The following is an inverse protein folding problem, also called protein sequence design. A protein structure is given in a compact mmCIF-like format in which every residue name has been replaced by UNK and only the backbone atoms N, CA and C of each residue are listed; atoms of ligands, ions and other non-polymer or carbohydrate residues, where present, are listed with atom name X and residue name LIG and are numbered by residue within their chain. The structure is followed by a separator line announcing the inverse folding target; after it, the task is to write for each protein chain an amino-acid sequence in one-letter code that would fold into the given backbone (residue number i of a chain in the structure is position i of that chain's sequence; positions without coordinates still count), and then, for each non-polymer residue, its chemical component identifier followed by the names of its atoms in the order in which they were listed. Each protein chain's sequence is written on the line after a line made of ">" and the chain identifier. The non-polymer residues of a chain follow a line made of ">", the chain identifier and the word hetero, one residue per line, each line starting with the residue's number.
data_IF_701259936758
#
_entry.id   IF_701259936758
#
_cell.length_a   1.000
_cell.length_b   1.000
_cell.length_c   1.000
_cell.angle_alpha   90.00
_cell.angle_beta   90.00
_cell.angle_gamma   90.00
#
_symmetry.space_group_name_H-M   'P 1'
#
loop_
_entity.id
_entity.type
_entity.pdbx_description
1 polymer ?
#
# COMPACT_ATOMS: atom_id res chain seq x y z
N UNK A 1 -52.46 14.20 55.40
CA UNK A 1 -51.67 14.28 54.39
C UNK A 1 -50.78 12.99 54.11
N UNK A 2 -51.28 12.21 53.13
CA UNK A 2 -50.22 10.86 53.08
C UNK A 2 -49.11 11.64 51.84
N UNK A 3 -48.30 12.34 52.24
CA UNK A 3 -47.04 12.35 51.21
C UNK A 3 -46.22 10.99 51.17
N UNK A 4 -46.84 10.63 50.34
CA UNK A 4 -45.30 8.99 49.85
C UNK A 4 -44.40 10.11 48.92
N UNK A 5 -43.14 9.58 50.16
CA UNK A 5 -42.14 10.00 49.67
C UNK A 5 -41.97 8.81 48.54
N UNK A 6 -41.87 9.92 46.56
CA UNK A 6 -42.14 9.47 45.68
C UNK A 6 -41.67 7.80 45.36
N UNK A 7 -42.34 7.00 45.39
CA UNK A 7 -41.75 5.28 45.50
C UNK A 7 -40.99 5.03 44.07
N UNK A 8 -41.50 5.59 43.22
CA UNK A 8 -40.50 5.44 42.12
C UNK A 8 -39.16 5.60 42.12
N UNK A 9 -38.71 6.80 42.89
CA UNK A 9 -36.69 7.03 43.50
C UNK A 9 -36.40 5.65 43.68
N UNK A 10 -36.91 5.23 44.68
CA UNK A 10 -36.48 4.09 45.57
C UNK A 10 -36.88 2.53 44.76
N UNK A 11 -37.71 2.27 44.00
CA UNK A 11 -37.92 1.51 43.30
C UNK A 11 -36.30 1.22 42.35
N UNK A 12 -36.36 2.17 41.32
CA UNK A 12 -35.43 2.72 40.15
C UNK A 12 -33.88 1.83 41.18
N UNK A 13 -33.77 2.27 42.79
CA UNK A 13 -32.38 2.52 43.04
C UNK A 13 -32.30 0.73 43.85
N UNK A 14 -33.39 -0.33 44.05
CA UNK A 14 -33.49 -1.63 44.88
C UNK A 14 -33.32 -2.34 43.31
N UNK A 15 -33.78 -2.34 42.03
CA UNK A 15 -33.44 -2.83 41.01
C UNK A 15 -32.54 -3.05 40.36
N UNK A 16 -31.39 -2.34 40.53
CA UNK A 16 -30.42 -1.97 39.67
C UNK A 16 -29.59 -3.28 40.35
N UNK A 17 -29.73 -4.60 39.86
CA UNK A 17 -29.00 -5.59 40.33
C UNK A 17 -27.99 -5.09 38.83
N UNK A 18 -26.52 -4.99 38.59
CA UNK A 18 -25.41 -4.58 37.88
C UNK A 18 -25.40 -6.37 37.25
N UNK A 19 -26.54 -6.16 36.18
CA UNK A 19 -25.80 -7.32 35.33
C UNK A 19 -24.34 -7.07 34.93
N UNK A 20 -23.67 -7.92 34.95
CA UNK A 20 -22.41 -8.11 34.85
C UNK A 20 -22.89 -8.47 32.91
N UNK A 21 -22.47 -7.52 32.29
CA UNK A 21 -22.05 -8.02 30.59
C UNK A 21 -21.07 -9.36 30.52
N UNK A 22 -21.87 -10.29 30.68
CA UNK A 22 -20.98 -11.95 30.32
C UNK A 22 -21.64 -11.61 28.90
N UNK A 23 -21.06 -11.12 27.97
CA UNK A 23 -20.73 -11.69 26.86
C UNK A 23 -19.83 -12.56 26.13
N UNK A 24 -19.45 -13.33 26.30
CA UNK A 24 -18.22 -14.50 26.04
C UNK A 24 -18.35 -14.32 24.62
N UNK A 25 -17.32 -14.54 24.09
CA UNK A 25 -16.82 -15.15 22.40
C UNK A 25 -16.28 -14.56 21.57
N UNK A 26 -14.86 -14.50 21.05
CA UNK A 26 -14.96 -14.61 20.12
C UNK A 26 -13.47 -13.68 19.48
N UNK A 27 -12.00 -13.71 20.21
CA UNK A 27 -10.84 -13.71 19.18
C UNK A 27 -10.47 -12.20 19.35
N UNK A 28 -9.04 -12.73 19.18
CA UNK A 28 -7.35 -12.02 18.99
C UNK A 28 -7.21 -10.63 19.92
N UNK A 29 -6.44 -11.48 20.57
CA UNK A 29 -5.03 -10.38 21.14
C UNK A 29 -4.64 -9.14 20.93
N UNK A 30 -5.27 -8.44 21.94
CA UNK A 30 -4.19 -7.13 22.36
C UNK A 30 -4.42 -6.26 23.74
N UNK A 31 -4.17 -6.71 24.63
CA UNK A 31 -4.44 -6.70 25.71
C UNK A 31 -4.02 -5.22 26.11
N UNK A 32 -4.96 -4.36 26.42
CA UNK A 32 -4.92 -2.52 27.26
C UNK A 32 -6.17 -2.56 27.87
N UNK A 33 -6.18 -3.28 29.16
CA UNK A 33 -7.39 -2.77 30.47
C UNK A 33 -6.63 -1.99 30.91
N UNK A 34 -6.83 -0.47 30.44
CA UNK A 34 -6.48 0.68 30.95
C UNK A 34 -6.96 0.56 32.30
N UNK A 35 -5.56 0.54 33.08
CA UNK A 35 -5.71 0.47 34.63
C UNK A 35 -6.11 1.89 35.59
N UNK A 36 -6.50 3.04 35.05
CA UNK A 36 -6.88 3.95 35.18
C UNK A 36 -8.13 3.83 35.40
N UNK A 37 -9.12 3.50 34.22
CA UNK A 37 -10.19 3.26 33.60
C UNK A 37 -11.07 2.50 34.92
N UNK A 38 -9.86 1.28 34.91
CA UNK A 38 -10.51 0.52 36.49
C UNK A 38 -10.66 1.24 37.40
N UNK A 39 -9.80 1.57 37.97
CA UNK A 39 -9.52 2.53 39.36
C UNK A 39 -10.72 3.18 39.51
N UNK A 40 -11.15 3.82 38.33
CA UNK A 40 -12.00 5.20 38.01
C UNK A 40 -13.63 4.20 38.46
N UNK A 41 -13.69 3.16 37.45
CA UNK A 41 -14.94 2.58 37.76
C UNK A 41 -15.06 2.23 39.70
N UNK A 42 -13.75 1.25 39.55
CA UNK A 42 -13.89 1.10 41.07
C UNK A 42 -14.27 2.04 42.20
N UNK A 43 -13.78 3.08 41.88
CA UNK A 43 -14.16 4.20 43.11
C UNK A 43 -15.97 4.82 43.09
N UNK A 44 -16.12 4.75 41.71
CA UNK A 44 -17.32 4.77 41.47
C UNK A 44 -18.13 4.50 41.81
N UNK A 45 -18.04 2.59 41.84
CA UNK A 45 -18.64 1.65 42.80
C UNK A 45 -19.03 1.94 44.30
N UNK A 46 -17.56 2.24 44.62
CA UNK A 46 -17.56 2.62 46.13
C UNK A 46 -18.52 3.81 46.53
N UNK A 47 -18.38 4.50 45.41
CA UNK A 47 -19.28 6.26 45.87
C UNK A 47 -20.64 5.50 46.07
N UNK A 48 -21.43 4.73 45.52
CA UNK A 48 -22.45 4.19 44.92
C UNK A 48 -22.89 3.52 45.76
N UNK A 49 -22.00 2.51 46.30
CA UNK A 49 -22.47 1.75 47.27
C UNK A 49 -22.46 2.42 48.41
N UNK A 50 -21.70 3.59 49.14
CA UNK A 50 -21.91 4.43 50.38
C UNK A 50 -23.22 5.33 50.29
N UNK A 51 -23.23 5.68 48.87
CA UNK A 51 -24.70 6.52 49.13
C UNK A 51 -25.94 5.79 48.73
N UNK A 52 -25.82 4.51 48.39
CA UNK A 52 -26.80 3.54 48.67
C UNK A 52 -27.25 3.05 50.43
N UNK A 53 -26.21 2.84 51.10
CA UNK A 53 -26.36 3.03 52.42
C UNK A 53 -26.88 3.66 53.01
N UNK A 54 -26.56 5.14 52.90
CA UNK A 54 -27.03 6.14 53.62
C UNK A 54 -27.82 6.47 53.14
N UNK A 55 -28.95 6.51 51.79
CA UNK A 55 -30.42 5.98 51.83
C UNK A 55 -31.30 5.21 52.02
N UNK A 56 -30.51 4.32 52.66
CA UNK A 56 -31.49 3.15 53.46
C UNK A 56 -31.52 3.43 54.90
N UNK A 57 -30.36 3.90 55.24
CA UNK A 57 -30.35 4.51 56.75
C UNK A 57 -31.04 5.90 57.01
N UNK A 58 -31.09 6.32 56.09
CA UNK A 58 -32.71 7.83 56.39
C UNK A 58 -33.71 7.14 55.87
N UNK A 59 -34.17 6.19 55.23
CA UNK A 59 -35.52 6.01 55.28
C UNK A 59 -36.06 4.79 56.31
N UNK A 60 -35.13 3.69 56.83
CA UNK A 60 -35.42 3.41 58.40
C UNK A 60 -35.53 4.58 59.23
N UNK A 61 -35.30 5.66 59.44
CA UNK A 61 -35.30 6.94 60.22
C UNK A 61 -36.15 7.43 60.07
N UNK A 62 -37.02 7.34 58.57
CA UNK A 62 -38.25 8.25 58.44
C UNK A 62 -39.90 7.59 58.32
N UNK A 63 -39.09 5.84 58.57
CA UNK A 63 -40.47 4.87 59.04
C UNK A 63 -40.13 4.46 60.27
N UNK A 64 -39.18 4.57 61.31
CA UNK A 64 -39.11 4.91 62.58
C UNK A 64 -40.07 6.33 63.32
N UNK A 65 -40.18 7.25 62.74
CA UNK A 65 -40.37 8.75 63.31
C UNK A 65 -41.90 8.56 62.60
N UNK A 66 -42.17 7.85 61.44
CA UNK A 66 -43.83 7.29 61.18
C UNK A 66 -44.38 7.16 62.36
N UNK A 67 -43.76 5.44 62.30
CA UNK A 67 -44.02 4.84 63.92
C UNK A 67 -44.35 5.48 64.86
N UNK A 68 -43.71 6.34 65.71
CA UNK A 68 -43.56 7.28 66.31
C UNK A 68 -44.68 8.39 66.51
N UNK A 69 -45.32 8.68 65.19
CA UNK A 69 -46.69 9.74 64.91
C UNK A 69 -47.79 9.17 65.54
N UNK A 70 -47.68 7.63 64.83
CA UNK A 70 -48.65 7.04 65.52
C UNK A 70 -48.71 6.44 66.71
N UNK A 71 -48.03 6.12 67.43
CA UNK A 71 -47.72 6.11 68.85
C UNK A 71 -48.48 7.42 69.85
N UNK A 72 -47.92 8.63 69.15
CA UNK A 72 -48.73 9.53 69.81
C UNK A 72 -49.47 9.58 69.36
N UNK A 73 -50.16 9.82 68.57
CA UNK A 73 -51.90 9.64 67.93
C UNK A 73 -52.69 8.92 68.72
N UNK A 74 -52.43 7.32 68.94
CA UNK A 74 -52.67 6.76 70.11
C UNK A 74 -52.99 7.54 71.43
N UNK A 75 -51.41 7.65 71.90
CA UNK A 75 -51.67 8.62 73.37
C UNK A 75 -52.82 9.76 73.33
N UNK A 76 -52.43 10.59 72.16
CA UNK A 76 -53.85 11.56 72.18
C UNK A 76 -55.18 11.24 72.45
N UNK A 77 -55.31 10.39 71.53
CA UNK A 77 -56.46 9.52 71.98
C UNK A 77 -57.09 8.87 72.99
N UNK A 78 -55.87 8.26 73.27
CA UNK A 78 -56.48 7.92 75.19
C UNK A 78 -56.37 9.31 76.14
N UNK A 79 -55.81 10.45 76.16
CA UNK A 79 -55.86 11.59 76.83
C UNK A 79 -57.73 11.84 76.40
N UNK A 80 -57.96 12.20 75.37
CA UNK A 80 -59.45 12.39 74.73
C UNK A 80 -60.51 11.57 75.23
N UNK A 81 -60.06 10.29 75.87
CA UNK A 81 -60.59 9.57 76.24
C UNK A 81 -60.83 9.53 78.10
N UNK A 82 -59.78 10.15 78.67
CA UNK A 82 -59.68 10.32 80.21
C UNK A 82 -60.52 11.16 80.14
N UNK A 83 -59.92 12.60 79.30
CA UNK A 83 -60.93 14.01 79.79
C UNK A 83 -62.12 13.70 79.69
N UNK A 84 -62.81 12.85 78.66
CA UNK A 84 -64.31 12.74 78.62
C UNK A 84 -64.80 12.31 80.05
N UNK A 85 -63.92 11.28 80.71
CA UNK A 85 -64.16 10.37 81.53
C UNK A 85 -64.09 11.57 83.01
N UNK A 86 -63.04 12.14 83.02
CA UNK A 86 -63.11 13.08 84.09
C UNK A 86 -64.00 14.25 84.01
N UNK A 87 -64.39 14.75 83.01
CA UNK A 87 -65.87 15.77 82.27
C UNK A 87 -66.62 14.99 83.28
N UNK A 88 -67.02 13.72 82.93
CA UNK A 88 -68.35 13.10 82.96
C UNK A 88 -68.52 13.06 84.64
N UNK A 89 -67.55 12.61 85.45
CA UNK A 89 -66.73 12.49 86.56
C UNK A 89 -67.31 14.20 87.47
N UNK A 90 -66.98 14.84 87.06
CA UNK A 90 -67.19 16.20 87.55
C UNK A 90 -68.48 16.85 87.37
N UNK A 91 -69.48 16.39 86.42
CA UNK A 91 -70.53 16.79 86.44
C UNK A 91 -71.75 15.54 87.29
N UNK A 92 -71.04 14.49 87.69
CA UNK A 92 -71.78 13.72 88.61
C UNK A 92 -71.56 13.98 89.72
N UNK A 93 -70.27 14.91 90.18
CA UNK A 93 -69.90 15.19 91.43
C UNK A 93 -69.96 16.48 91.77
N UNK A 94 -71.46 16.73 90.86
CA UNK A 94 -72.01 18.00 91.39
C UNK A 94 -72.99 18.51 92.48
N UNK A 95 -73.31 17.13 93.01
CA UNK A 95 -74.88 17.23 94.29
C UNK A 95 -73.49 16.03 95.37
N UNK A 96 -72.04 15.86 95.21
CA UNK A 96 -71.36 15.39 95.97
C UNK A 96 -71.11 16.36 97.73
N UNK A 97 -70.37 15.64 98.26
CA UNK A 97 -69.39 16.07 99.27
C UNK A 97 -68.06 17.11 98.56
N UNK A 98 -67.94 18.74 99.68
CA UNK A 98 -67.03 19.50 98.96
C UNK A 98 -65.55 18.54 98.74
N UNK A 99 -65.19 17.78 99.69
CA UNK A 99 -64.05 17.07 99.14
C UNK A 99 -64.07 16.03 97.62
N UNK A 100 -65.30 15.50 97.66
CA UNK A 100 -65.07 14.71 96.39
C UNK A 100 -65.33 15.65 95.01
N UNK A 101 -65.80 16.93 94.93
CA UNK A 101 -65.63 17.77 94.09
C UNK A 101 -64.47 18.37 93.59
N UNK A 102 -63.82 18.59 94.89
CA UNK A 102 -62.35 18.78 94.90
C UNK A 102 -61.61 17.84 93.97
N UNK A 103 -61.46 16.83 94.49
CA UNK A 103 -61.03 15.79 93.58
C UNK A 103 -61.51 15.48 92.07
N UNK A 104 -62.90 15.56 91.79
CA UNK A 104 -63.02 15.60 90.62
C UNK A 104 -62.23 16.62 89.67
N UNK A 105 -62.79 18.01 90.21
CA UNK A 105 -61.87 18.90 89.66
C UNK A 105 -60.21 18.53 89.30
N UNK A 106 -59.94 18.46 89.84
CA UNK A 106 -57.93 18.07 90.22
C UNK A 106 -58.26 17.19 89.29
N UNK A 107 -58.55 16.17 88.87
CA UNK A 107 -58.93 15.23 87.40
C UNK A 107 -58.84 15.23 86.65
N UNK A 108 -60.07 17.02 86.39
CA UNK A 108 -60.19 17.33 85.09
C UNK A 108 -58.96 18.41 84.74
N UNK A 109 -58.75 19.14 85.71
CA UNK A 109 -57.12 19.70 85.03
C UNK A 109 -56.47 18.99 84.78
N UNK A 110 -55.75 17.67 85.64
CA UNK A 110 -55.10 17.07 84.97
C UNK A 110 -55.28 16.07 83.82
N UNK A 111 -56.19 15.92 83.38
CA UNK A 111 -56.28 15.40 81.53
C UNK A 111 -56.74 16.33 80.89
N UNK A 112 -56.82 17.42 81.34
CA UNK A 112 -56.69 18.92 80.34
C UNK A 112 -55.34 18.96 79.87
N UNK A 113 -54.62 19.23 81.31
CA UNK A 113 -52.87 19.22 81.00
C UNK A 113 -51.71 18.14 80.29
N UNK A 114 -52.53 17.05 80.26
CA UNK A 114 -52.42 15.38 79.77
C UNK A 114 -52.43 15.66 78.06
N UNK A 115 -53.83 16.26 78.11
CA UNK A 115 -54.65 16.21 76.51
C UNK A 115 -53.65 17.08 75.78
N UNK A 116 -52.84 18.17 76.28
CA UNK A 116 -52.33 19.67 76.03
C UNK A 116 -50.93 19.34 75.65
N UNK A 117 -50.52 18.31 76.73
CA UNK A 117 -48.83 17.64 76.43
C UNK A 117 -49.02 16.46 75.48
N UNK A 118 -50.07 15.75 75.04
CA UNK A 118 -49.98 14.65 73.95
C UNK A 118 -50.53 15.28 72.71
N UNK A 119 -51.17 16.45 72.33
CA UNK A 119 -51.34 17.37 71.35
C UNK A 119 -49.72 17.95 70.67
N UNK A 120 -49.36 18.60 71.67
CA UNK A 120 -47.71 18.74 71.17
C UNK A 120 -47.29 17.72 71.07
N UNK A 121 -47.14 16.51 71.29
CA UNK A 121 -46.40 15.40 71.30
C UNK A 121 -46.84 14.86 70.08
N UNK A 122 -48.21 14.84 69.82
CA UNK A 122 -48.36 15.02 68.15
C UNK A 122 -47.33 15.72 67.28
N UNK A 123 -47.60 17.00 67.47
CA UNK A 123 -46.99 18.08 66.26
C UNK A 123 -45.61 18.11 66.36
N UNK A 124 -45.22 18.19 67.74
CA UNK A 124 -43.09 17.40 67.49
C UNK A 124 -43.22 16.10 66.31
N UNK A 125 -43.83 15.11 67.00
CA UNK A 125 -43.45 13.88 65.81
C UNK A 125 -43.58 14.08 64.98
N UNK A 126 -44.80 15.18 63.90
CA UNK A 126 -45.02 15.45 62.73
C UNK A 126 -43.59 16.45 62.11
N UNK A 127 -43.12 17.08 63.15
CA UNK A 127 -42.01 18.24 62.72
C UNK A 127 -40.89 17.15 62.35
N UNK A 128 -40.92 16.12 62.91
CA UNK A 128 -39.46 15.33 63.21
C UNK A 128 -40.05 14.22 61.78
N UNK A 129 -40.89 14.02 62.00
CA UNK A 129 -40.42 13.11 60.64
C UNK A 129 -40.75 13.98 58.87
N UNK A 130 -41.19 15.08 59.02
CA UNK A 130 -40.93 16.16 57.83
C UNK A 130 -39.57 16.36 57.76
N UNK A 131 -39.20 16.61 58.68
CA UNK A 131 -37.48 16.74 58.69
C UNK A 131 -36.58 15.40 58.31
N UNK A 132 -36.73 14.49 58.40
CA UNK A 132 -36.25 12.97 57.83
C UNK A 132 -36.99 12.68 56.62
N UNK A 133 -37.86 12.83 56.01
CA UNK A 133 -38.39 12.85 54.78
C UNK A 133 -37.48 13.50 54.07
N UNK A 134 -37.58 14.91 54.69
CA UNK A 134 -36.29 16.11 53.79
C UNK A 134 -35.37 15.14 52.93
N UNK A 135 -34.61 15.09 54.63
CA UNK A 135 -33.38 14.17 54.32
C UNK A 135 -33.22 13.06 53.07
N UNK A 136 -34.01 11.98 53.84
CA UNK A 136 -34.09 10.96 52.80
C UNK A 136 -34.78 11.47 51.10
N UNK A 137 -35.55 12.46 51.06
CA UNK A 137 -35.61 13.25 49.66
C UNK A 137 -34.12 13.58 49.15
N UNK A 138 -33.45 14.32 49.69
CA UNK A 138 -32.22 14.52 49.75
C UNK A 138 -31.10 13.81 48.85
N UNK A 139 -30.93 12.58 49.67
CA UNK A 139 -30.36 11.82 49.94
C UNK A 139 -30.70 10.66 48.35
N UNK A 140 -32.01 10.61 48.32
CA UNK A 140 -32.31 10.11 47.16
C UNK A 140 -31.90 10.48 45.51
N UNK A 141 -32.13 11.93 45.86
CA UNK A 141 -31.82 13.13 44.49
C UNK A 141 -30.45 13.28 44.17
N UNK A 142 -29.61 13.03 45.25
CA UNK A 142 -28.06 13.68 45.05
C UNK A 142 -27.36 11.97 44.48
N UNK A 143 -28.32 10.79 44.82
CA UNK A 143 -27.69 9.67 44.66
C UNK A 143 -28.12 8.94 43.02
N UNK A 144 -29.26 9.78 42.56
CA UNK A 144 -29.83 9.97 40.76
C UNK A 144 -28.73 10.60 40.18
N UNK A 145 -28.25 11.61 40.90
CA UNK A 145 -27.49 12.40 40.01
C UNK A 145 -26.25 12.10 39.58
N UNK A 146 -25.64 11.32 40.64
CA UNK A 146 -24.17 10.70 40.70
C UNK A 146 -24.48 9.92 39.69
N UNK A 147 -25.33 9.00 40.10
CA UNK A 147 -25.76 7.39 39.07
C UNK A 147 -25.25 8.07 37.22
N UNK A 148 -26.15 9.19 37.19
CA UNK A 148 -26.48 9.54 35.73
C UNK A 148 -24.87 10.33 35.43
N UNK A 149 -24.26 10.76 36.25
CA UNK A 149 -22.96 11.50 35.92
C UNK A 149 -21.89 10.19 35.75
N UNK A 150 -22.12 8.96 36.47
CA UNK A 150 -21.09 8.14 36.38
C UNK A 150 -21.38 7.54 34.80
N UNK A 151 -22.81 6.91 34.70
CA UNK A 151 -22.76 6.94 33.57
C UNK A 151 -22.48 7.59 32.13
N UNK A 152 -22.26 8.72 32.48
CA UNK A 152 -22.07 9.58 31.49
C UNK A 152 -20.71 9.85 31.30
N UNK A 153 -19.66 9.66 32.09
CA UNK A 153 -18.49 9.58 32.30
C UNK A 153 -18.01 7.85 31.57
N UNK A 154 -18.31 6.68 31.99
CA UNK A 154 -18.53 6.00 31.55
C UNK A 154 -18.66 5.33 29.88
N UNK A 155 -19.42 6.58 29.09
CA UNK A 155 -19.76 6.25 27.79
C UNK A 155 -18.91 7.23 27.05
N UNK A 156 -18.65 8.44 28.05
CA UNK A 156 -16.97 9.05 27.29
C UNK A 156 -15.95 8.61 27.46
N UNK A 157 -15.69 7.50 28.25
CA UNK A 157 -14.10 6.86 28.87
C UNK A 157 -14.73 5.56 27.34
N UNK A 158 -15.14 5.17 26.81
CA UNK A 158 -15.57 4.35 26.31
C UNK A 158 -15.92 5.11 24.70
N UNK A 159 -16.22 5.95 24.15
CA UNK A 159 -15.97 6.52 23.27
C UNK A 159 -14.54 7.32 22.68
N UNK A 160 -13.57 7.56 23.64
CA UNK A 160 -12.12 8.09 24.09
C UNK A 160 -11.44 6.55 23.32
N UNK A 161 -12.01 5.57 23.79
CA UNK A 161 -10.37 4.70 23.49
C UNK A 161 -11.15 3.93 22.49
N UNK A 162 -12.29 3.82 21.71
CA UNK A 162 -12.44 3.57 20.56
C UNK A 162 -11.78 4.37 19.28
N UNK A 163 -11.81 5.76 19.81
CA UNK A 163 -11.15 7.06 18.91
C UNK A 163 -9.52 5.96 18.73
N UNK A 164 -8.64 6.17 20.49
CA UNK A 164 -7.40 6.04 20.26
C UNK A 164 -7.27 4.53 19.35
N UNK A 165 -8.13 3.66 19.67
CA UNK A 165 -8.12 2.27 18.92
C UNK A 165 -8.10 2.71 17.14
N UNK A 166 -8.69 3.33 16.70
CA UNK A 166 -9.28 3.90 15.37
C UNK A 166 -7.99 4.37 14.91
N UNK A 167 -7.14 5.16 15.54
CA UNK A 167 -6.02 6.03 14.84
C UNK A 167 -4.60 4.87 15.58
N UNK A 168 -5.06 4.29 15.97
CA UNK A 168 -3.90 2.92 16.34
C UNK A 168 -3.77 2.23 14.88
N UNK A 169 -5.39 1.46 14.62
CA UNK A 169 -5.36 0.70 13.20
C UNK A 169 -4.81 1.71 12.47
N UNK A 170 -5.38 2.82 12.15
CA UNK A 170 -4.86 3.94 10.61
C UNK A 170 -3.08 3.84 10.52
N UNK A 171 -2.51 4.14 11.60
CA UNK A 171 -1.24 3.75 11.54
C UNK A 171 -0.63 2.77 11.10
N UNK A 172 -0.92 1.57 11.92
CA UNK A 172 -0.85 0.28 10.99
C UNK A 172 -1.23 -0.43 9.99
N UNK A 173 -2.38 0.14 9.23
CA UNK A 173 -2.45 0.06 7.66
C UNK A 173 -1.33 0.92 6.98
N UNK A 174 -1.24 2.36 7.30
CA UNK A 174 -0.16 2.92 6.81
C UNK A 174 1.01 2.71 7.07
N UNK A 175 1.39 2.00 7.96
CA UNK A 175 2.97 1.18 8.09
C UNK A 175 3.14 0.29 6.88
N UNK A 176 1.99 -0.71 7.28
CA UNK A 176 2.13 -2.09 6.11
C UNK A 176 1.67 -1.71 4.78
N UNK A 177 1.29 -0.32 4.19
CA UNK A 177 1.45 -0.36 2.77
C UNK A 177 2.46 0.39 2.41
N UNK A 178 3.28 1.11 3.74
CA UNK A 178 4.61 1.40 3.06
C UNK A 178 5.80 0.48 3.35
N UNK A 179 5.63 -0.58 4.25
CA UNK A 179 6.52 -1.47 3.94
C UNK A 179 6.25 -2.66 2.21
N UNK A 180 5.01 -2.58 2.11
CA UNK A 180 5.03 -3.43 0.57
C UNK A 180 5.64 -2.60 -0.42
N UNK A 181 5.36 -1.26 -0.13
CA UNK A 181 6.23 -0.54 -1.55
C UNK A 181 7.36 -0.72 -1.34
N UNK A 182 7.92 -0.16 -0.22
CA UNK A 182 9.39 -0.73 0.00
C UNK A 182 10.14 -1.85 -0.47
N UNK A 183 9.28 -3.23 -0.04
CA UNK A 183 9.38 -4.40 -0.90
C UNK A 183 9.45 -4.43 -2.30
N UNK A 184 8.37 -3.83 -2.76
CA UNK A 184 8.60 -4.64 -4.13
C UNK A 184 9.84 -3.03 -5.12
N UNK A 185 10.09 -1.86 -4.43
CA UNK A 185 11.36 -1.51 -4.27
C UNK A 185 12.61 -2.02 -4.72
N UNK A 186 12.61 -2.84 -3.33
CA UNK A 186 13.92 -3.93 -3.45
C UNK A 186 14.03 -5.17 -4.26
N UNK A 187 12.63 -5.29 -5.37
CA UNK A 187 12.68 -6.59 -5.60
C UNK A 187 12.96 -6.00 -7.42
N UNK A 188 12.86 -4.67 -7.53
CA UNK A 188 13.08 -3.70 -9.07
C UNK A 188 14.59 -3.56 -8.68
N UNK A 189 15.57 -3.23 -7.56
CA UNK A 189 16.13 -2.81 -7.77
C UNK A 189 17.27 -4.06 -7.93
N UNK A 190 17.32 -5.15 -7.04
CA UNK A 190 17.77 -6.63 -7.78
C UNK A 190 17.33 -6.31 -9.33
N UNK A 191 16.67 -6.62 -9.92
CA UNK A 191 16.38 -7.21 -11.09
C UNK A 191 17.16 -5.98 -12.06
N UNK A 192 17.34 -4.56 -11.80
CA UNK A 192 18.33 -3.75 -12.20
C UNK A 192 19.65 -3.94 -11.81
N UNK A 193 20.25 -4.35 -10.63
CA UNK A 193 21.42 -4.88 -10.53
C UNK A 193 21.32 -6.23 -11.23
N UNK A 194 20.86 -7.23 -11.18
CA UNK A 194 21.15 -8.19 -12.20
C UNK A 194 21.56 -7.83 -13.77
N UNK A 195 20.85 -7.08 -14.79
CA UNK A 195 20.83 -6.16 -15.25
C UNK A 195 22.77 -6.10 -15.94
N UNK A 196 22.49 -4.61 -14.39
CA UNK A 196 23.87 -4.27 -14.32
C UNK A 196 25.07 -5.12 -14.19
N UNK A 197 24.76 -6.56 -13.57
CA UNK A 197 25.93 -7.74 -13.20
C UNK A 197 26.18 -7.83 -14.58
N UNK A 198 25.13 -8.63 -15.24
CA UNK A 198 25.29 -9.55 -16.63
C UNK A 198 25.57 -8.08 -18.03
N UNK A 199 25.39 -7.35 -17.57
CA UNK A 199 26.28 -5.80 -18.73
C UNK A 199 27.94 -5.89 -18.26
N UNK A 200 28.10 -5.79 -16.73
CA UNK A 200 29.06 -5.84 -16.30
C UNK A 200 30.09 -7.10 -16.89
N UNK A 201 30.36 -8.37 -16.98
CA UNK A 201 30.10 -9.16 -17.60
C UNK A 201 30.24 -9.22 -18.91
N UNK A 202 29.27 -8.59 -19.80
CA UNK A 202 29.77 -8.29 -21.18
C UNK A 202 30.71 -6.80 -21.16
N UNK A 203 30.95 -6.38 -20.60
CA UNK A 203 31.96 -4.88 -20.51
C UNK A 203 33.67 -5.37 -19.71
N UNK A 204 33.50 -6.52 -19.35
CA UNK A 204 35.18 -6.48 -18.59
C UNK A 204 35.91 -7.89 -19.15
N UNK A 205 35.54 -7.93 -20.52
CA UNK A 205 36.16 -8.39 -21.63
C UNK A 205 36.98 -8.06 -22.80
N UNK A 206 37.86 -7.38 -22.58
CA UNK A 206 38.64 -7.26 -23.48
C UNK A 206 38.47 -7.25 -25.22
N UNK A 207 38.55 -5.59 -25.56
CA UNK A 207 38.40 -5.51 -26.89
C UNK A 207 36.91 -5.85 -27.84
N UNK A 208 36.70 -4.73 -27.88
CA UNK A 208 35.46 -5.17 -29.58
C UNK A 208 37.10 -4.62 -30.28
N UNK A 209 36.42 -5.47 -31.57
CA UNK A 209 36.99 -5.10 -32.75
C UNK A 209 36.23 -5.29 -33.95
N UNK A 210 35.81 -4.24 -35.10
CA UNK A 210 35.68 -5.11 -36.25
C UNK A 210 36.49 -5.42 -37.38
N UNK A 211 36.30 -6.35 -38.04
CA UNK A 211 37.50 -6.49 -38.67
C UNK A 211 38.84 -7.34 -38.41
N UNK A 212 39.16 -8.82 -39.20
CA UNK A 212 40.15 -9.78 -38.71
C UNK A 212 39.66 -10.74 -38.77
N UNK A 213 40.59 -11.86 -39.15
CA UNK A 213 39.83 -13.34 -38.98
C UNK A 213 40.20 -13.91 -37.81
N UNK A 214 39.64 -13.77 -36.82
CA UNK A 214 39.40 -14.28 -35.27
C UNK A 214 38.90 -15.66 -34.65
N UNK A 215 39.37 -16.37 -34.77
CA UNK A 215 38.27 -17.65 -34.71
C UNK A 215 38.41 -18.06 -32.81
N UNK A 216 38.28 -17.38 -32.36
CA UNK A 216 38.94 -17.98 -30.66
C UNK A 216 38.10 -17.04 -29.93
N UNK A 217 37.46 -16.26 -29.98
CA UNK A 217 36.12 -15.60 -28.52
C UNK A 217 34.95 -16.31 -28.19
N UNK A 218 34.86 -16.97 -27.70
CA UNK A 218 33.79 -17.65 -27.21
C UNK A 218 33.12 -17.15 -26.78
N UNK A 219 32.59 -15.72 -26.38
CA UNK A 219 31.50 -15.25 -26.03
C UNK A 219 30.94 -13.96 -26.93
N UNK A 220 32.11 -14.02 -28.12
CA UNK A 220 31.55 -13.04 -29.01
C UNK A 220 31.42 -12.72 -30.32
N UNK A 221 31.02 -12.62 -31.58
CA UNK A 221 30.61 -12.92 -32.89
C UNK A 221 31.23 -11.88 -33.57
N UNK A 222 32.30 -11.78 -34.41
CA UNK A 222 32.95 -10.76 -35.50
C UNK A 222 32.29 -11.41 -36.79
N UNK A 223 31.63 -10.68 -37.66
CA UNK A 223 31.67 -11.18 -38.84
C UNK A 223 32.05 -10.20 -39.69
N UNK A 224 33.39 -10.00 -40.50
CA UNK A 224 33.72 -9.59 -40.93
C UNK A 224 34.42 -9.68 -42.10
N UNK A 225 34.92 -8.82 -43.19
CA UNK A 225 35.59 -9.26 -44.16
C UNK A 225 36.91 -7.70 -44.65
N UNK A 226 36.44 -7.02 -43.27
CA UNK A 226 37.30 -5.76 -43.79
C UNK A 226 38.80 -6.76 -42.63
N UNK A 227 40.01 -5.19 -43.22
CA UNK A 227 41.25 -6.24 -42.89
C UNK A 227 41.80 -4.99 -41.82
N UNK A 228 40.65 -3.94 -41.27
CA UNK A 228 41.52 -3.24 -40.52
C UNK A 228 40.56 -3.65 -39.03
N UNK A 229 41.04 -3.13 -38.04
CA UNK A 229 40.68 -3.26 -36.41
C UNK A 229 39.99 -1.90 -35.96
N UNK A 230 39.12 -1.83 -35.56
CA UNK A 230 38.23 -0.70 -34.69
C UNK A 230 38.29 -0.73 -33.28
N UNK A 231 38.59 -0.52 -32.04
CA UNK A 231 38.74 -0.35 -31.10
C UNK A 231 37.55 0.29 -30.22
N UNK A 232 36.19 0.12 -30.11
CA UNK A 232 34.86 0.26 -29.45
C UNK A 232 34.97 0.74 -28.64
N UNK A 233 35.49 0.22 -27.77
CA UNK A 233 35.73 0.74 -26.52
C UNK A 233 36.19 1.85 -26.17
N UNK A 234 36.67 2.70 -26.94
CA UNK A 234 37.08 4.14 -27.18
C UNK A 234 36.05 4.87 -27.41
N UNK A 235 34.98 4.86 -27.98
CA UNK A 235 34.09 5.24 -28.46
C UNK A 235 32.58 4.60 -27.82
N UNK A 236 31.82 5.81 -26.68
CA UNK A 236 30.76 5.64 -26.18
C UNK A 236 29.51 5.27 -27.25
N UNK A 237 28.36 4.12 -26.35
CA UNK A 237 27.23 3.47 -27.15
C UNK A 237 26.43 4.99 -27.95
N UNK A 238 25.98 4.95 -28.99
CA UNK A 238 25.56 5.49 -29.51
C UNK A 238 24.44 5.13 -30.78
N UNK A 239 23.45 5.19 -30.88
CA UNK A 239 22.76 4.94 -32.36
C UNK A 239 22.70 5.72 -33.55
N UNK A 240 23.80 7.06 -33.44
CA UNK A 240 24.11 7.60 -34.69
C UNK A 240 25.20 6.89 -35.11
N UNK A 241 25.85 7.58 -36.61
CA UNK A 241 26.88 6.89 -37.20
C UNK A 241 28.37 7.73 -36.61
N UNK A 242 29.09 7.22 -36.16
CA UNK A 242 30.24 7.21 -35.81
C UNK A 242 31.35 7.04 -37.34
N UNK A 243 32.36 7.79 -37.69
CA UNK A 243 32.80 8.44 -38.47
C UNK A 243 34.73 8.30 -38.04
N UNK A 244 35.22 7.66 -38.00
CA UNK A 244 37.15 7.30 -37.83
C UNK A 244 38.19 7.14 -38.82
N UNK A 245 39.01 7.72 -38.66
CA UNK A 245 40.34 7.37 -40.23
C UNK A 245 40.86 6.11 -38.97
N UNK A 246 41.26 5.32 -39.80
CA UNK A 246 41.59 4.34 -39.43
C UNK A 246 42.81 4.18 -40.46
N UNK A 247 44.39 3.74 -39.02
CA UNK A 247 45.44 3.59 -39.35
C UNK A 247 46.18 2.13 -39.11
N UNK A 248 46.70 1.66 -39.67
CA UNK A 248 47.81 0.22 -40.05
C UNK A 248 48.37 0.41 -38.76
N UNK A 249 49.20 -0.39 -38.57
CA UNK A 249 50.31 -0.33 -37.46
C UNK A 249 51.45 0.10 -37.33
N UNK A 250 51.84 0.56 -38.83
CA UNK A 250 52.65 1.36 -39.42
C UNK A 250 51.99 3.21 -39.03
N UNK A 251 51.45 3.20 -38.46
CA UNK A 251 50.15 4.67 -38.33
C UNK A 251 50.37 5.25 -39.66
N UNK A 252 50.08 4.47 -40.84
CA UNK A 252 49.55 5.32 -41.96
C UNK A 252 47.93 4.73 -42.40
N UNK A 253 47.26 6.57 -42.65
CA UNK A 253 45.97 5.94 -42.61
C UNK A 253 45.68 5.53 -43.74
N UNK A 254 44.58 4.26 -44.39
CA UNK A 254 44.35 3.22 -44.97
C UNK A 254 43.24 3.74 -45.13
N UNK A 255 41.68 4.23 -44.56
CA UNK A 255 40.90 4.67 -45.03
C UNK A 255 39.88 5.15 -43.95
N UNK A 256 38.45 5.32 -44.22
CA UNK A 256 37.47 5.58 -43.59
C UNK A 256 36.84 4.71 -42.91
N UNK A 257 36.28 4.45 -41.14
CA UNK A 257 34.87 3.45 -40.86
C UNK A 257 33.85 4.37 -40.30
N UNK A 258 32.94 3.74 -40.93
CA UNK A 258 31.74 4.62 -40.56
C UNK A 258 30.93 3.57 -39.97
N UNK A 259 30.54 3.46 -37.92
CA UNK A 259 30.27 2.32 -37.86
C UNK A 259 28.84 3.10 -36.60
N UNK A 260 28.37 2.28 -36.11
CA UNK A 260 27.28 2.49 -34.72
C UNK A 260 27.87 1.23 -33.73
N UNK A 261 27.95 1.86 -32.63
CA UNK A 261 28.02 1.31 -31.47
C UNK A 261 27.61 0.87 -30.23
N UNK A 262 26.41 -0.24 -31.04
CA UNK A 262 25.08 0.10 -29.18
C UNK A 262 25.53 -1.05 -28.04
N UNK A 263 24.74 -1.57 -27.28
CA UNK A 263 24.97 -1.88 -26.07
C UNK A 263 25.77 -3.24 -26.30
N UNK A 264 25.05 -4.34 -27.20
CA UNK A 264 25.00 -5.31 -27.07
C UNK A 264 25.71 -6.15 -28.74
N UNK A 265 25.54 -5.35 -29.62
CA UNK A 265 26.02 -4.94 -30.99
C UNK A 265 26.13 -3.55 -31.50
N UNK A 266 27.37 -3.56 -33.06
CA UNK A 266 28.11 -2.90 -33.50
C UNK A 266 28.54 -3.45 -35.48
N UNK A 267 28.31 -2.58 -35.93
CA UNK A 267 28.30 -2.87 -37.27
C UNK A 267 28.68 -1.52 -37.73
N UNK A 268 29.39 -1.71 -38.98
CA UNK A 268 30.45 -0.92 -39.55
C UNK A 268 30.42 -0.86 -41.06
N UNK A 269 31.03 -0.16 -41.94
CA UNK A 269 30.90 -0.13 -43.54
C UNK A 269 32.62 0.98 -43.70
N UNK A 270 33.51 0.25 -44.35
CA UNK A 270 34.75 0.65 -44.52
C UNK A 270 35.03 1.40 -46.17
N UNK A 271 35.69 2.53 -46.10
CA UNK A 271 36.14 2.90 -47.15
C UNK A 271 37.32 3.09 -47.06
N UNK A 272 38.58 2.24 -48.25
CA UNK A 272 39.39 2.04 -48.05
C UNK A 272 40.35 3.72 -49.01
N UNK A 273 41.15 4.44 -48.47
CA UNK A 273 41.61 5.13 -48.79
C UNK A 273 42.85 4.74 -50.38
N UNK A 274 42.78 3.66 -50.62
CA UNK A 274 43.84 3.02 -51.51
C UNK A 274 42.89 1.90 -52.16
N UNK A 275 42.69 1.74 -53.49
CA UNK A 275 41.43 1.23 -54.04
C UNK A 275 41.97 -0.03 -55.06
N UNK A 276 43.29 0.26 -54.61
CA UNK A 276 43.84 -0.66 -55.91
C UNK A 276 44.33 -2.10 -55.73
N UNK A 277 43.96 -2.82 -56.74
CA UNK A 277 43.84 -4.39 -56.68
C UNK A 277 45.16 -5.20 -55.86
N UNK A 278 46.20 -4.31 -55.68
CA UNK A 278 47.34 -4.58 -54.89
C UNK A 278 47.48 -4.43 -53.28
N UNK A 279 46.57 -3.58 -53.02
CA UNK A 279 46.65 -3.25 -51.67
C UNK A 279 45.41 -4.52 -50.98
N UNK A 280 45.67 -5.10 -49.70
CA UNK A 280 45.13 -5.58 -49.00
C UNK A 280 44.11 -5.54 -47.95
N UNK A 281 43.34 -4.18 -48.54
CA UNK A 281 42.36 -3.59 -47.73
C UNK A 281 40.97 -3.45 -48.49
N UNK A 282 40.15 -4.61 -48.52
CA UNK A 282 39.19 -4.96 -48.60
C UNK A 282 38.30 -4.87 -47.28
N UNK A 283 36.95 -4.55 -47.58
CA UNK A 283 35.60 -4.40 -46.37
C UNK A 283 34.27 -4.93 -47.31
N UNK A 284 33.84 -5.56 -46.22
CA UNK A 284 32.63 -6.23 -46.14
C UNK A 284 31.33 -5.66 -45.51
N UNK A 285 30.68 -6.41 -45.06
CA UNK A 285 29.88 -6.18 -44.21
C UNK A 285 29.96 -6.06 -42.69
N UNK A 286 30.61 -5.46 -42.00
CA UNK A 286 31.10 -5.97 -40.95
C UNK A 286 30.41 -5.35 -39.55
N UNK A 287 29.99 -6.63 -38.59
CA UNK A 287 29.54 -6.39 -37.49
C UNK A 287 30.23 -7.54 -36.47
N UNK A 288 29.96 -6.94 -35.35
CA UNK A 288 30.36 -7.80 -34.23
C UNK A 288 29.32 -7.51 -32.78
N UNK A 289 29.26 -8.54 -31.94
CA UNK A 289 27.46 -9.35 -31.52
C UNK A 289 27.93 -10.08 -30.75
N UNK A 290 26.80 -9.56 -29.71
CA UNK A 290 26.54 -10.38 -28.12
C UNK A 290 25.32 -11.88 -28.46
N UNK A 291 26.11 -12.86 -28.82
CA UNK A 291 24.93 -13.91 -29.14
C UNK A 291 23.87 -14.05 -28.13
N UNK A 292 22.77 -13.89 -28.79
CA UNK A 292 21.39 -14.30 -27.49
C UNK A 292 21.18 -15.61 -27.08
N UNK A 293 21.34 -15.99 -25.80
CA UNK A 293 21.46 -17.55 -25.66
C UNK A 293 19.73 -18.02 -25.60
N UNK A 294 19.03 -18.10 -26.63
CA UNK A 294 17.76 -18.80 -26.29
C UNK A 294 17.02 -19.68 -25.46
N UNK A 295 17.56 -20.29 -24.82
CA UNK A 295 17.54 -20.47 -23.30
C UNK A 295 16.77 -19.69 -22.20
N UNK A 296 17.66 -18.48 -22.28
CA UNK A 296 17.89 -17.55 -21.26
C UNK A 296 16.84 -16.53 -21.53
N UNK A 297 16.54 -16.27 -22.36
CA UNK A 297 15.58 -14.49 -23.19
C UNK A 297 14.46 -14.90 -22.58
N UNK A 298 13.91 -14.55 -21.96
CA UNK A 298 12.55 -14.22 -21.67
C UNK A 298 11.43 -13.65 -22.87
N UNK A 299 12.21 -12.95 -24.18
CA UNK A 299 11.63 -12.58 -25.20
C UNK A 299 11.40 -13.73 -25.99
N UNK A 300 12.48 -14.28 -26.00
CA UNK A 300 12.27 -16.12 -27.00
C UNK A 300 11.60 -16.80 -26.29
N UNK A 301 11.54 -16.90 -24.92
CA UNK A 301 10.93 -17.92 -24.34
C UNK A 301 9.38 -17.60 -24.21
N UNK A 302 9.16 -16.49 -23.81
CA UNK A 302 7.61 -16.00 -24.05
C UNK A 302 7.33 -15.88 -25.58
N UNK A 303 8.01 -16.54 -26.29
CA UNK A 303 7.42 -16.56 -27.87
C UNK A 303 6.89 -14.61 -28.48
N UNK A 304 7.04 -13.47 -27.86
CA UNK A 304 6.80 -12.13 -27.91
C UNK A 304 6.86 -12.05 -29.42
N UNK A 305 5.58 -11.21 -30.36
CA UNK A 305 6.49 -10.18 -31.42
C UNK A 305 7.30 -9.28 -31.14
N UNK A 306 8.32 -8.90 -31.36
CA UNK A 306 9.27 -7.30 -31.12
C UNK A 306 9.83 -6.98 -32.13
N UNK A 307 9.45 -5.61 -32.31
CA UNK A 307 10.08 -5.09 -33.47
C UNK A 307 11.21 -3.19 -32.79
N UNK A 308 12.44 -3.94 -33.56
CA UNK A 308 13.39 -3.45 -34.04
C UNK A 308 13.54 -2.73 -34.67
N UNK A 309 13.98 -1.18 -34.34
CA UNK A 309 14.20 0.15 -34.84
C UNK A 309 15.75 0.23 -34.82
N UNK A 310 16.72 0.93 -35.98
CA UNK A 310 17.90 1.83 -36.12
C UNK A 310 17.98 2.15 -37.10
N UNK A 311 19.13 1.92 -37.72
CA UNK A 311 20.03 2.23 -38.89
C UNK A 311 20.27 1.63 -39.81
N UNK A 312 20.85 1.89 -41.09
CA UNK A 312 21.72 1.16 -41.36
C UNK A 312 22.43 1.75 -42.69
N UNK A 313 23.62 1.07 -43.14
CA UNK A 313 24.80 1.83 -43.36
C UNK A 313 24.82 1.28 -44.56
N UNK A 314 24.69 2.29 -46.01
CA UNK A 314 24.65 1.65 -47.27
C UNK A 314 25.93 2.16 -47.77
N UNK A 315 26.89 0.95 -48.30
CA UNK A 315 27.94 1.21 -49.20
C UNK A 315 28.24 1.40 -50.79
N UNK A 316 27.89 2.60 -50.94
CA UNK A 316 28.02 3.16 -52.48
C UNK A 316 29.37 3.06 -52.98
N UNK A 317 29.64 2.15 -53.82
CA UNK A 317 30.58 2.26 -54.81
C UNK A 317 30.60 3.07 -56.20
N UNK A 318 31.33 3.69 -56.35
CA UNK A 318 31.16 4.72 -57.48
C UNK A 318 31.21 4.24 -59.07
N UNK A 319 31.82 2.99 -58.54
CA UNK A 319 31.83 1.75 -59.70
C UNK A 319 32.20 0.48 -59.73
N UNK A 320 32.36 -0.56 -60.59
CA UNK A 320 32.68 -1.95 -60.20
C UNK A 320 34.66 -1.96 -60.43
N UNK A 321 35.02 -1.04 -60.70
CA UNK A 321 36.22 -0.84 -60.98
C UNK A 321 36.95 0.40 -59.61
N UNK A 322 36.02 1.09 -59.38
CA UNK A 322 36.36 2.64 -58.31
C UNK A 322 35.72 1.81 -57.13
N UNK A 323 35.98 1.32 -56.26
CA UNK A 323 35.77 0.77 -54.85
C UNK A 323 35.94 2.48 -53.52
N UNK A 324 36.38 3.60 -54.22
CA UNK A 324 36.63 5.01 -53.37
C UNK A 324 35.32 5.70 -53.25
N UNK A 325 34.24 4.93 -52.84
CA UNK A 325 33.05 5.09 -52.86
C UNK A 325 32.68 6.05 -51.40
N UNK A 326 30.94 5.86 -51.29
CA UNK A 326 30.20 6.72 -49.57
C UNK A 326 29.73 5.64 -48.81
N UNK A 327 29.88 6.65 -47.80
CA UNK A 327 29.12 5.40 -46.99
C UNK A 327 27.73 6.48 -47.00
N UNK A 328 26.56 6.12 -46.77
CA UNK A 328 25.13 7.16 -46.60
C UNK A 328 24.57 6.26 -45.38
N UNK A 329 23.28 6.66 -44.68
CA UNK A 329 22.53 6.83 -43.58
C UNK A 329 20.90 5.67 -44.73
N UNK A 330 20.07 4.71 -43.93
CA UNK A 330 18.81 4.83 -43.70
C UNK A 330 17.86 4.18 -42.78
N UNK A 331 17.02 4.36 -42.80
CA UNK A 331 16.38 3.65 -41.74
C UNK A 331 15.98 2.26 -41.82
N UNK A 332 16.16 1.71 -40.54
CA UNK A 332 16.16 0.42 -40.15
C UNK A 332 14.90 0.13 -39.79
N UNK A 333 13.65 -0.85 -40.19
CA UNK A 333 13.06 -1.82 -39.69
C UNK A 333 12.57 -3.57 -39.14
N UNK A 334 12.79 -4.01 -38.33
CA UNK A 334 12.48 -5.39 -38.29
C UNK A 334 11.37 -5.87 -37.52
N UNK A 335 10.38 -6.85 -37.81
CA UNK A 335 9.29 -7.71 -36.62
C UNK A 335 9.63 -8.83 -36.56
N UNK A 336 10.02 -9.39 -35.52
CA UNK A 336 10.30 -10.93 -35.33
C UNK A 336 9.42 -11.58 -34.79
N UNK A 337 8.55 -12.54 -35.27
CA UNK A 337 7.87 -13.08 -34.49
C UNK A 337 8.08 -14.52 -33.55
N UNK A 338 8.64 -14.54 -32.69
CA UNK A 338 9.32 -15.57 -31.92
C UNK A 338 8.14 -17.03 -32.12
N UNK A 339 7.18 -16.31 -32.09
CA UNK A 339 6.16 -17.93 -31.98
C UNK A 339 5.92 -18.75 -33.33
N UNK A 340 5.86 -18.03 -34.45
CA UNK A 340 5.99 -18.10 -35.69
C UNK A 340 7.27 -18.62 -36.57
N UNK A 341 8.65 -18.34 -35.73
CA UNK A 341 10.12 -18.24 -35.87
C UNK A 341 9.76 -17.47 -37.18
N UNK A 342 9.17 -16.28 -37.62
CA UNK A 342 9.33 -15.75 -38.41
C UNK A 342 9.55 -13.89 -38.65
N UNK A 343 11.14 -13.29 -39.38
CA UNK A 343 11.33 -11.93 -39.76
C UNK A 343 10.69 -11.60 -40.85
N UNK A 344 10.01 -10.05 -40.51
CA UNK A 344 9.98 -9.22 -41.87
C UNK A 344 10.88 -7.73 -41.77
N UNK A 345 10.94 -6.89 -42.53
CA UNK A 345 11.18 -5.22 -41.95
C UNK A 345 11.93 -5.17 -43.77
N UNK A 346 12.25 -3.91 -43.48
CA UNK A 346 12.44 -2.94 -44.69
C UNK A 346 13.95 -1.83 -44.19
N UNK A 347 14.17 -1.54 -45.14
CA UNK A 347 15.66 -0.25 -45.17
C UNK A 347 14.96 0.62 -45.88
N UNK A 348 14.62 1.69 -45.47
CA UNK A 348 13.82 2.80 -45.78
C UNK A 348 14.65 4.21 -45.85
N UNK A 349 14.21 5.49 -46.45
CA UNK A 349 14.54 6.78 -46.37
C UNK A 349 15.85 6.57 -46.72
N UNK A 350 16.61 5.78 -47.83
CA UNK A 350 18.00 5.80 -48.27
C UNK A 350 18.42 7.30 -48.66
N UNK A 351 19.30 7.34 -48.25
CA UNK A 351 20.36 8.72 -48.29
C UNK A 351 20.56 9.01 -49.43
N UNK A 352 21.22 7.99 -50.09
CA UNK A 352 21.38 7.50 -51.31
C UNK A 352 20.90 7.63 -52.59
N UNK A 353 19.45 7.64 -52.16
CA UNK A 353 18.66 8.34 -53.45
C UNK A 353 17.88 6.54 -54.39
N UNK A 354 18.81 5.64 -53.73
CA UNK A 354 18.32 4.00 -54.09
C UNK A 354 17.17 4.07 -53.82
N UNK A 355 16.21 2.95 -54.19
CA UNK A 355 14.80 2.39 -53.82
C UNK A 355 14.86 1.61 -52.49
N UNK A 356 13.86 1.33 -51.74
CA UNK A 356 14.01 1.25 -50.41
C UNK A 356 14.05 -0.38 -50.61
N UNK A 357 14.55 -0.96 -49.50
CA UNK A 357 14.89 -2.51 -49.64
C UNK A 357 14.22 -3.06 -49.18
N UNK A 358 13.29 -3.93 -49.63
CA UNK A 358 12.23 -4.98 -48.50
C UNK A 358 13.34 -6.12 -47.81
N UNK A 359 12.92 -6.12 -46.84
CA UNK A 359 13.56 -7.52 -46.13
C UNK A 359 11.74 -8.18 -46.44
N UNK A 360 12.07 -9.49 -47.29
CA UNK A 360 10.61 -10.40 -47.50
C UNK A 360 11.26 -11.52 -46.06
N UNK A 361 9.42 -11.85 -45.65
CA UNK A 361 9.22 -13.00 -44.52
C UNK A 361 10.42 -13.97 -44.44
N UNK A 362 11.49 -13.93 -43.69
CA UNK A 362 12.53 -14.67 -43.92
C UNK A 362 12.68 -15.43 -42.23
N UNK A 363 13.09 -16.58 -42.06
CA UNK A 363 12.68 -17.48 -40.67
C UNK A 363 13.55 -17.08 -39.52
N UNK A 364 13.29 -17.49 -38.52
CA UNK A 364 14.53 -17.82 -37.40
C UNK A 364 14.99 -18.76 -36.82
N UNK A 365 15.99 -19.50 -36.96
CA UNK A 365 16.66 -20.30 -36.09
C UNK A 365 17.52 -20.21 -34.93
N UNK A 366 18.09 -21.52 -34.79
CA UNK A 366 19.02 -21.35 -33.66
C UNK A 366 20.65 -21.18 -34.13
N UNK A 367 20.80 -21.58 -35.47
CA UNK A 367 21.55 -21.66 -36.06
C UNK A 367 21.19 -20.84 -37.91
N UNK A 368 22.32 -20.13 -38.14
CA UNK A 368 22.16 -18.88 -39.67
C UNK A 368 22.92 -19.81 -40.19
N UNK A 369 22.93 -19.49 -41.46
CA UNK A 369 24.00 -20.44 -42.51
C UNK A 369 23.41 -19.71 -43.77
N UNK A 370 24.86 -19.08 -44.88
CA UNK A 370 24.14 -18.90 -45.73
C UNK A 370 26.01 -19.34 -46.64
N UNK A 371 25.94 -18.86 -48.02
CA UNK A 371 27.16 -19.33 -48.67
C UNK A 371 28.44 -18.75 -48.14
N UNK A 372 28.38 -18.02 -47.21
CA UNK A 372 29.91 -17.26 -46.53
C UNK A 372 29.70 -17.36 -44.91
N UNK A 373 28.25 -17.72 -44.33
CA UNK A 373 28.36 -17.47 -43.00
C UNK A 373 27.97 -19.15 -42.86
N UNK A 374 28.16 -19.31 -41.07
CA UNK A 374 27.55 -20.87 -40.42
C UNK A 374 28.03 -20.82 -39.34
N UNK A 375 26.31 -20.32 -38.46
CA UNK A 375 27.14 -19.78 -37.41
C UNK A 375 26.10 -20.33 -36.03
N UNK A 376 26.24 -21.13 -35.16
CA UNK A 376 25.08 -21.59 -34.19
C UNK A 376 24.79 -20.97 -33.16
N UNK A 377 24.46 -19.53 -33.75
CA UNK A 377 23.94 -18.69 -32.67
C UNK A 377 22.25 -18.18 -33.39
N UNK A 378 21.49 -17.67 -32.60
CA UNK A 378 19.85 -17.59 -32.44
C UNK A 378 19.92 -16.65 -33.77
N UNK A 379 19.67 -16.20 -34.99
CA UNK A 379 19.55 -15.45 -35.80
C UNK A 379 18.46 -15.66 -36.95
N UNK A 380 18.47 -14.77 -37.96
CA UNK A 380 17.52 -14.60 -39.32
C UNK A 380 18.27 -14.34 -40.55
N UNK A 381 17.20 -15.47 -41.45
CA UNK A 381 18.11 -14.94 -43.00
C UNK A 381 16.39 -14.87 -43.78
N UNK A 382 16.48 -14.12 -44.80
CA UNK A 382 15.46 -14.45 -45.89
C UNK A 382 16.31 -13.27 -47.17
N UNK A 383 15.08 -13.30 -47.83
CA UNK A 383 14.85 -12.46 -49.55
C UNK A 383 15.14 -11.34 -49.01
N UNK A 384 15.85 -10.46 -49.75
CA UNK A 384 15.96 -8.90 -49.56
C UNK A 384 15.49 -8.76 -51.26
N UNK A 385 14.56 -7.63 -51.75
CA UNK A 385 14.37 -6.73 -52.58
C UNK A 385 14.41 -5.51 -52.81
N UNK A 386 14.68 -5.06 -53.91
CA UNK A 386 14.51 -3.64 -54.31
C UNK A 386 14.08 -3.16 -55.61
N UNK A 387 13.79 -1.56 -55.94
CA UNK A 387 13.57 -1.83 -57.44
C UNK A 387 14.31 -1.19 -57.91
N UNK A 388 15.04 -1.42 -59.26
CA UNK A 388 15.94 -0.41 -59.70
C UNK A 388 15.33 0.93 -60.41
N UNK A 389 16.22 1.77 -60.48
CA UNK A 389 15.54 3.12 -61.72
C UNK A 389 15.03 2.50 -62.99
N UNK A 390 15.58 1.42 -63.59
CA UNK A 390 15.04 0.42 -65.04
C UNK A 390 13.80 0.30 -64.76
N UNK A 391 13.04 0.30 -63.34
CA UNK A 391 11.98 -0.46 -63.14
C UNK A 391 12.01 -2.24 -62.83
N UNK A 392 12.86 -2.80 -63.17
CA UNK A 392 13.24 -4.25 -62.84
C UNK A 392 13.66 -4.50 -61.44
N UNK A 393 13.13 -5.46 -61.11
CA UNK A 393 13.00 -5.94 -59.44
C UNK A 393 14.98 -6.20 -59.42
N UNK A 394 15.25 -6.28 -57.93
CA UNK A 394 16.57 -7.11 -57.98
C UNK A 394 16.55 -7.90 -56.76
N UNK A 395 16.90 -9.23 -56.69
CA UNK A 395 17.14 -9.84 -55.31
C UNK A 395 17.85 -10.27 -54.83
N UNK A 396 18.21 -10.41 -53.83
CA UNK A 396 19.21 -10.49 -52.81
C UNK A 396 19.13 -10.94 -51.55
N UNK A 397 19.65 -11.24 -50.57
CA UNK A 397 19.82 -12.44 -49.39
C UNK A 397 19.94 -11.35 -48.21
N UNK A 398 19.06 -11.52 -47.01
CA UNK A 398 19.38 -10.82 -45.49
C UNK A 398 19.59 -11.58 -44.64
N UNK A 399 20.89 -11.70 -43.66
CA UNK A 399 21.25 -12.39 -42.64
C UNK A 399 21.48 -11.35 -41.55
N UNK A 400 20.94 -11.86 -40.38
CA UNK A 400 21.06 -11.22 -39.35
C UNK A 400 21.00 -11.92 -37.63
N UNK A 401 21.12 -11.15 -36.43
CA UNK A 401 21.22 -12.13 -35.50
C UNK A 401 21.09 -11.24 -34.29
N UNK A 402 19.99 -12.20 -33.58
CA UNK A 402 19.81 -11.25 -31.72
C UNK A 402 20.75 -11.11 -30.92
N UNK A 403 20.86 -10.06 -30.67
CA UNK A 403 22.07 -9.62 -29.58
C UNK A 403 21.73 -9.03 -28.13
N UNK A 404 22.37 -9.35 -27.45
CA UNK A 404 22.06 -9.00 -25.73
C UNK A 404 21.55 -9.98 -24.99
N UNK A 405 21.31 -10.04 -23.82
CA UNK A 405 21.32 -11.64 -22.92
C UNK A 405 19.63 -11.81 -23.30
N UNK A 406 18.70 -10.78 -23.36
CA UNK A 406 16.69 -10.83 -23.77
C UNK A 406 16.50 -10.53 -25.46
N UNK A 407 17.68 -10.50 -26.27
CA UNK A 407 17.69 -10.11 -27.99
C UNK A 407 17.02 -8.49 -27.41
N UNK A 408 17.50 -8.00 -27.30
CA UNK A 408 17.27 -6.25 -26.82
C UNK A 408 17.99 -5.55 -28.42
N UNK A 409 18.89 -6.33 -29.10
CA UNK A 409 19.21 -5.64 -30.17
C UNK A 409 19.08 -6.73 -31.44
N UNK A 410 19.34 -5.97 -32.75
CA UNK A 410 19.47 -7.03 -33.77
C UNK A 410 20.36 -6.13 -34.78
N UNK A 411 21.29 -7.21 -35.43
CA UNK A 411 22.42 -6.33 -36.19
C UNK A 411 22.64 -7.68 -37.78
N UNK A 412 23.33 -7.33 -38.46
CA UNK A 412 23.27 -8.31 -39.96
C UNK A 412 23.47 -7.21 -40.99
N UNK A 413 23.28 -8.05 -41.83
CA UNK A 413 23.82 -6.99 -43.49
C UNK A 413 22.97 -8.07 -44.66
N UNK A 414 22.32 -7.21 -45.31
CA UNK A 414 21.73 -7.05 -46.87
C UNK A 414 23.15 -7.58 -47.99
N UNK A 415 23.11 -8.29 -48.98
CA UNK A 415 23.65 -8.76 -49.69
C UNK A 415 23.23 -9.02 -51.34
N UNK A 416 24.32 -8.69 -51.97
CA UNK A 416 23.81 -9.18 -53.60
C UNK A 416 22.73 -8.38 -54.48
N UNK A 417 22.29 -6.99 -53.70
CA UNK A 417 21.85 -5.99 -53.97
C UNK A 417 22.41 -5.00 -54.71
N UNK A 418 23.79 -5.04 -55.45
CA UNK A 418 24.23 -3.76 -56.45
C UNK A 418 24.82 -2.77 -55.28
N UNK A 419 25.16 -3.32 -54.15
CA UNK A 419 25.90 -2.43 -53.14
C UNK A 419 26.25 -3.42 -51.36
N UNK A 420 26.51 -3.24 -50.66
CA UNK A 420 26.74 -3.74 -49.12
C UNK A 420 25.85 -2.84 -48.35
N UNK A 421 24.71 -3.17 -47.86
CA UNK A 421 24.28 -2.66 -46.23
C UNK A 421 24.65 -3.00 -45.39
N UNK A 422 24.74 -2.48 -44.17
CA UNK A 422 24.96 -3.26 -42.61
C UNK A 422 23.55 -2.62 -42.17
N UNK A 423 23.38 -3.33 -41.28
CA UNK A 423 22.01 -2.99 -40.19
C UNK A 423 22.20 -3.23 -39.14
N UNK A 424 21.82 -2.21 -38.12
CA UNK A 424 21.15 -2.79 -36.71
C UNK A 424 19.96 -2.01 -36.10
N UNK A 425 19.35 -2.44 -34.98
CA UNK A 425 18.13 -2.10 -34.59
C UNK A 425 18.18 -2.03 -33.25
N UNK A 426 17.08 -1.67 -32.37
CA UNK A 426 16.88 -2.30 -31.13
C UNK A 426 15.50 -2.04 -30.67
N UNK A 427 15.10 -3.17 -29.91
CA UNK A 427 13.49 -3.51 -29.72
C UNK A 427 13.55 -2.54 -28.95
N UNK A 428 11.77 -2.16 -29.49
CA UNK A 428 10.85 -0.46 -29.02
C UNK A 428 9.94 -0.98 -27.62
#
# INVERSE_FOLDING_TARGET
>A
MRLSVKTTAMAILVSLGVTACSSGGGGSSASNDNPEQAKQIEVLKKQVEAERQAVKSAQDNANQASEKVKASEAAKAKAEAELAKAQQALKDAENATAEEKAKAQAAAEKATQDLAAAQQAVKDAETATTAEQAKAQAAADKAAQDLAAAQQAVKDAKAATAAEQAKAQAAADKAAQELAIAQQDVEKAKAELAKLQEKQLYWDSTWRYLGGNEPNVSQRVTIGRSSVKIDLSKYPESDDVRQIDVVNDDGINVGKAYFINQAYSSYEQFIPENVSFDTPYWSGNDFVFIPTDANKSSAIQNQITATYTGLALDRNYNNDSDRSGSVTKAKFSLTADFAQNTVEGAITERENGRADIQLEQGVIGSSVANQYIDMPYMGFSGVAKTTRKSGGIRTGEYIGFFAGPDAEEVVGSVNNLGGQTSFGGKRQ
#
